data_IF_497094537854
#
_entry.id   IF_497094537854
#
_cell.length_a   1.000
_cell.length_b   1.000
_cell.length_c   1.000
_cell.angle_alpha   90.00
_cell.angle_beta   90.00
_cell.angle_gamma   90.00
#
_symmetry.space_group_name_H-M   'P 1'
#
loop_
_entity.id
_entity.type
_entity.pdbx_description
1 polymer ?
#
# COMPACT_ATOMS: atom_id res chain seq x y z
N UNK A 1 18.54 7.37 31.80
CA UNK A 1 19.72 7.42 30.47
C UNK A 1 18.31 6.94 29.50
N UNK A 2 17.53 7.19 28.86
CA UNK A 2 16.55 6.82 28.17
C UNK A 2 16.92 5.75 26.90
N UNK A 3 16.54 4.62 26.81
CA UNK A 3 16.88 3.69 25.80
C UNK A 3 16.72 4.30 24.43
N UNK A 4 18.09 4.69 23.41
CA UNK A 4 18.08 4.90 22.49
C UNK A 4 16.92 4.25 21.30
N UNK A 5 15.80 4.90 20.91
CA UNK A 5 14.58 3.63 19.84
C UNK A 5 15.50 2.90 18.91
N UNK A 6 14.77 1.64 19.01
CA UNK A 6 15.52 0.53 18.05
C UNK A 6 15.61 0.81 16.80
N UNK A 7 16.42 0.65 16.08
CA UNK A 7 16.33 1.03 14.73
C UNK A 7 14.89 0.56 13.72
N UNK A 8 14.47 -0.54 14.85
CA UNK A 8 13.56 -0.84 13.66
C UNK A 8 12.05 0.21 13.86
N UNK A 9 11.99 1.12 15.10
CA UNK A 9 11.05 1.86 14.94
C UNK A 9 11.67 3.32 14.46
N UNK A 10 12.63 3.22 13.85
CA UNK A 10 12.85 4.86 12.66
C UNK A 10 12.35 4.38 11.10
N UNK A 11 12.80 2.59 10.95
CA UNK A 11 12.60 2.43 9.83
C UNK A 11 10.81 2.24 10.22
N UNK A 12 10.08 1.76 10.22
CA UNK A 12 8.59 2.39 10.45
C UNK A 12 8.11 3.83 10.27
N UNK A 13 9.05 4.77 10.77
CA UNK A 13 8.65 6.43 10.80
C UNK A 13 9.23 6.94 9.97
N UNK A 14 10.34 6.54 9.20
CA UNK A 14 11.41 6.97 8.22
C UNK A 14 10.82 6.95 6.68
N UNK A 15 10.07 5.67 6.73
CA UNK A 15 10.16 5.16 4.88
C UNK A 15 8.60 5.03 4.19
N UNK A 16 7.38 4.60 5.25
CA UNK A 16 6.32 4.39 4.52
C UNK A 16 5.64 5.63 3.53
N UNK A 17 5.97 7.02 3.41
CA UNK A 17 5.16 7.21 2.49
C UNK A 17 6.05 6.83 0.93
N UNK A 18 7.41 7.02 1.38
CA UNK A 18 8.79 7.08 -0.36
C UNK A 18 8.28 5.58 -0.43
N UNK A 19 8.18 4.63 0.23
CA UNK A 19 7.95 3.68 0.29
C UNK A 19 6.50 3.22 -0.86
N UNK A 20 5.69 3.24 -0.54
CA UNK A 20 4.17 3.60 -1.15
C UNK A 20 4.71 4.15 -2.41
N UNK A 21 5.05 5.38 -2.57
CA UNK A 21 5.46 6.40 -3.54
C UNK A 21 6.03 5.28 -4.59
N UNK A 22 7.20 4.64 -4.21
CA UNK A 22 7.48 3.68 -4.77
C UNK A 22 6.79 2.64 -5.72
N UNK A 23 6.36 1.90 -4.94
CA UNK A 23 5.55 0.55 -5.32
C UNK A 23 4.63 1.23 -6.67
N UNK A 24 3.76 2.63 -5.93
CA UNK A 24 2.86 3.00 -6.90
C UNK A 24 3.48 3.52 -8.30
N UNK A 25 4.80 3.88 -8.47
CA UNK A 25 4.77 3.96 -9.49
C UNK A 25 5.69 2.97 -9.95
N UNK A 26 5.93 1.82 -9.36
CA UNK A 26 6.04 0.88 -9.80
C UNK A 26 5.24 -0.09 -10.89
N UNK A 27 4.10 -0.19 -9.83
CA UNK A 27 3.08 -0.76 -10.25
C UNK A 27 2.17 0.06 -11.53
N UNK A 28 2.16 1.08 -11.62
CA UNK A 28 1.84 1.87 -12.59
C UNK A 28 2.19 1.42 -14.19
N UNK A 29 3.66 1.90 -13.91
CA UNK A 29 4.38 1.52 -15.00
C UNK A 29 4.75 -0.17 -15.64
N UNK A 30 4.30 -1.19 -14.68
CA UNK A 30 3.77 -2.83 -15.24
C UNK A 30 2.57 -2.36 -15.47
N UNK A 31 1.24 -1.89 -15.11
CA UNK A 31 0.12 -1.25 -15.64
C UNK A 31 0.09 -1.65 -17.24
N UNK A 32 0.88 0.19 -17.49
CA UNK A 32 0.99 0.56 -18.16
C UNK A 32 1.54 -0.66 -19.72
N UNK A 33 2.86 -0.93 -19.06
CA UNK A 33 3.32 -2.08 -20.07
C UNK A 33 2.50 -3.09 -20.24
N UNK A 34 1.91 -3.73 -19.25
CA UNK A 34 1.65 -5.21 -19.69
C UNK A 34 -0.30 -4.70 -20.04
N UNK A 35 -0.77 -4.06 -19.72
CA UNK A 35 -2.23 -3.80 -20.54
C UNK A 35 -2.02 -3.36 -21.81
N UNK A 36 -0.92 -3.00 -21.95
CA UNK A 36 -0.59 -3.09 -23.76
C UNK A 36 -0.13 -4.66 -24.85
N UNK A 37 0.26 -5.17 -23.47
CA UNK A 37 0.40 -6.81 -24.00
C UNK A 37 -0.96 -8.01 -24.19
N UNK A 38 -1.76 -7.65 -22.92
CA UNK A 38 -2.97 -8.53 -22.46
C UNK A 38 -3.95 -7.18 -21.85
N UNK A 39 -5.15 -6.66 -22.88
CA UNK A 39 -6.49 -5.65 -21.90
C UNK A 39 -6.57 -6.33 -20.73
N UNK A 40 -6.92 -7.63 -20.66
CA UNK A 40 -7.49 -8.08 -19.53
C UNK A 40 -6.61 -7.86 -18.16
N UNK A 41 -5.52 -7.76 -18.46
CA UNK A 41 -4.21 -7.67 -17.22
C UNK A 41 -4.54 -6.27 -16.55
N UNK A 42 -5.08 -5.43 -17.02
CA UNK A 42 -5.18 -3.99 -16.29
C UNK A 42 -6.59 -4.31 -15.52
N UNK A 43 -7.85 -4.65 -15.93
CA UNK A 43 -8.49 -5.18 -15.14
C UNK A 43 -8.25 -6.00 -14.30
N UNK A 44 -7.83 -6.83 -13.97
CA UNK A 44 -6.97 -7.98 -13.32
C UNK A 44 -6.94 -7.04 -12.42
N UNK A 45 -5.59 -6.49 -12.29
CA UNK A 45 -4.70 -4.98 -11.36
C UNK A 45 -5.72 -4.63 -10.45
N UNK A 46 -6.49 -3.78 -11.70
CA UNK A 46 -7.49 -2.67 -10.70
C UNK A 46 -8.38 -3.60 -9.87
N UNK A 47 -9.12 -4.49 -10.22
CA UNK A 47 -9.58 -5.49 -9.48
C UNK A 47 -9.33 -5.63 -8.23
N UNK A 48 -7.83 -6.02 -8.10
CA UNK A 48 -7.22 -6.66 -7.17
C UNK A 48 -6.80 -5.07 -6.24
N UNK A 49 -6.56 -4.04 -6.60
CA UNK A 49 -5.83 -3.02 -5.83
C UNK A 49 -7.38 -2.44 -5.09
N UNK A 50 -8.60 -2.65 -5.82
CA UNK A 50 -9.75 -2.23 -5.58
C UNK A 50 -10.07 -3.07 -4.30
N UNK A 51 -10.09 -4.25 -4.22
CA UNK A 51 -10.59 -5.22 -3.37
C UNK A 51 -9.38 -5.32 -1.93
N UNK A 52 -8.74 -5.27 -2.12
CA UNK A 52 -7.45 -4.97 -1.22
C UNK A 52 -7.30 -3.55 -0.77
N UNK A 53 -8.03 -2.40 -1.26
CA UNK A 53 -7.77 -0.81 -0.70
C UNK A 53 -9.08 -1.26 0.05
N UNK A 54 -10.13 -1.17 -0.67
CA UNK A 54 -11.27 -1.36 0.25
C UNK A 54 -11.41 -2.71 1.30
N UNK A 55 -10.67 -4.08 1.92
CA UNK A 55 -10.37 -4.38 2.80
C UNK A 55 -9.57 -3.47 4.11
N UNK A 56 -8.70 -3.08 3.54
CA UNK A 56 -7.94 -1.90 4.16
C UNK A 56 -8.65 -1.15 4.73
N UNK A 57 -9.18 -0.33 4.14
CA UNK A 57 -10.46 0.90 4.40
C UNK A 57 -11.58 0.19 5.52
N UNK A 58 -12.12 -0.88 5.53
CA UNK A 58 -12.89 -1.33 6.05
C UNK A 58 -12.01 -1.59 7.78
N UNK A 59 -10.79 -2.03 7.93
CA UNK A 59 -10.46 -2.65 8.78
C UNK A 59 -10.02 -1.47 9.63
N UNK A 60 -9.69 -0.62 8.89
CA UNK A 60 -9.20 0.59 9.82
C UNK A 60 -10.24 1.33 10.13
N UNK A 61 -11.77 1.32 9.30
CA UNK A 61 -12.54 1.54 9.69
C UNK A 61 -13.39 1.05 11.28
N UNK A 62 -13.33 -0.52 11.15
CA UNK A 62 -13.56 -1.10 12.14
C UNK A 62 -12.77 -1.12 13.11
N UNK A 63 -11.10 -0.64 12.71
CA UNK A 63 -10.41 -1.09 14.43
C UNK A 63 -10.77 0.80 14.97
N UNK A 64 -11.22 1.88 14.19
CA UNK A 64 -11.27 3.09 15.07
C UNK A 64 -12.21 3.43 15.73
N UNK A 65 -13.43 2.23 15.61
CA UNK A 65 -14.68 1.77 16.46
C UNK A 65 -14.55 1.04 17.38
N UNK A 66 -13.54 0.96 17.65
CA UNK A 66 -13.27 0.30 19.18
C UNK A 66 -12.12 1.21 19.94
N UNK A 67 -11.96 2.22 19.76
CA UNK A 67 -11.13 3.15 20.26
C UNK A 67 -11.89 4.75 20.80
N UNK A 68 -13.64 4.32 20.98
CA UNK A 68 -14.46 5.33 20.69
C UNK A 68 -15.37 4.55 22.11
#
# INVERSE_FOLDING_TARGET
MSPSPSTLERFTDASWPAVTLLVVVFLAGVYLRASRVDPAFGVIVVAFLVMNGGLIALGGWAAGRNEE
#
